data_IF_284237087430
#
_entry.id   IF_284237087430
#
_cell.length_a   1.000
_cell.length_b   1.000
_cell.length_c   1.000
_cell.angle_alpha   90.00
_cell.angle_beta   90.00
_cell.angle_gamma   90.00
#
_symmetry.space_group_name_H-M   'P 1'
#
loop_
_entity.id
_entity.type
_entity.pdbx_description
1 polymer ?
#
# COMPACT_ATOMS: atom_id res chain seq x y z
N UNK A 1 -20.95 23.70 -23.02
CA UNK A 1 -20.27 23.57 -24.05
C UNK A 1 -20.74 23.86 -25.66
N UNK A 2 -20.46 24.94 -26.16
CA UNK A 2 -20.54 25.15 -27.88
C UNK A 2 -19.75 23.74 -28.12
N UNK A 3 -20.51 22.86 -29.42
CA UNK A 3 -19.44 21.88 -30.26
C UNK A 3 -18.26 22.76 -30.61
N UNK A 4 -17.86 23.72 -30.98
CA UNK A 4 -16.59 24.25 -30.94
C UNK A 4 -15.36 24.11 -30.67
N UNK A 5 -16.09 24.94 -29.15
CA UNK A 5 -15.06 24.37 -28.08
C UNK A 5 -14.45 23.05 -27.59
N UNK A 6 -15.61 21.78 -27.57
CA UNK A 6 -15.05 20.85 -27.25
C UNK A 6 -14.04 20.16 -28.62
N UNK A 7 -14.10 20.46 -30.38
CA UNK A 7 -12.84 20.50 -30.77
C UNK A 7 -11.41 20.41 -30.60
N UNK A 8 -11.20 21.18 -29.49
CA UNK A 8 -9.84 21.51 -29.18
C UNK A 8 -9.23 20.06 -28.21
N UNK A 9 -10.09 19.82 -27.46
CA UNK A 9 -9.97 18.82 -26.49
C UNK A 9 -10.39 17.31 -26.70
N UNK A 10 -10.63 16.83 -27.78
CA UNK A 10 -11.44 15.78 -27.87
C UNK A 10 -9.99 15.15 -27.67
N UNK A 11 -9.01 15.02 -28.42
CA UNK A 11 -7.59 14.41 -28.06
C UNK A 11 -7.67 13.85 -26.25
N UNK A 12 -7.24 14.75 -25.42
CA UNK A 12 -7.29 14.68 -24.41
C UNK A 12 -8.20 14.13 -23.30
N UNK A 13 -10.00 14.46 -23.98
CA UNK A 13 -10.63 13.47 -23.60
C UNK A 13 -10.54 12.16 -23.99
N UNK A 14 -10.22 11.12 -25.05
CA UNK A 14 -9.59 10.22 -25.40
C UNK A 14 -9.08 9.60 -24.77
N UNK A 15 -7.81 10.46 -24.20
CA UNK A 15 -6.97 9.92 -23.71
C UNK A 15 -7.02 9.93 -22.05
N UNK A 16 -7.86 10.86 -21.72
CA UNK A 16 -8.56 10.74 -19.71
C UNK A 16 -7.68 11.83 -19.32
N UNK A 17 -6.74 12.64 -20.28
CA UNK A 17 -6.22 13.87 -19.84
C UNK A 17 -7.36 15.21 -19.38
N UNK A 18 -7.80 14.53 -19.31
CA UNK A 18 -8.94 16.09 -18.90
C UNK A 18 -8.83 16.32 -17.33
N UNK A 19 -9.32 17.74 -17.09
CA UNK A 19 -9.84 17.27 -15.28
C UNK A 19 -11.11 16.99 -15.41
N UNK A 20 -11.52 16.55 -13.90
CA UNK A 20 -12.57 15.90 -13.42
C UNK A 20 -13.93 16.61 -13.97
N UNK A 21 -13.69 18.16 -14.07
CA UNK A 21 -15.04 18.87 -14.40
C UNK A 21 -15.20 19.02 -15.69
N UNK A 22 -13.88 19.15 -16.16
CA UNK A 22 -13.76 19.05 -18.07
C UNK A 22 -14.29 17.81 -18.16
N UNK A 23 -13.90 16.29 -17.57
CA UNK A 23 -14.52 15.21 -18.20
C UNK A 23 -16.48 15.02 -18.09
N UNK A 24 -16.75 15.35 -16.58
CA UNK A 24 -18.40 15.33 -16.36
C UNK A 24 -19.16 16.23 -17.88
N UNK A 25 -18.41 17.76 -17.60
CA UNK A 25 -18.56 18.61 -18.93
C UNK A 25 -18.92 18.52 -20.14
N UNK A 26 -17.84 17.88 -20.52
CA UNK A 26 -17.86 16.71 -21.75
C UNK A 26 -18.63 15.70 -22.22
N UNK A 27 -18.90 14.85 -20.97
CA UNK A 27 -19.57 13.57 -21.09
C UNK A 27 -20.97 14.20 -21.57
N UNK A 28 -21.29 15.32 -20.72
CA UNK A 28 -22.94 15.60 -20.66
C UNK A 28 -23.20 16.24 -22.11
N UNK A 29 -22.17 17.22 -22.41
CA UNK A 29 -22.29 16.90 -24.25
C UNK A 29 -22.61 16.33 -25.46
N UNK A 30 -21.41 15.11 -24.88
CA UNK A 30 -21.72 13.85 -25.77
C UNK A 30 -23.24 13.09 -25.74
N UNK A 31 -23.51 13.55 -24.08
CA UNK A 31 -25.04 12.85 -24.29
C UNK A 31 -26.07 13.34 -25.35
N UNK A 32 -26.04 14.61 -25.57
CA UNK A 32 -26.49 15.44 -26.15
C UNK A 32 -26.43 15.51 -27.69
N UNK A 33 -25.33 15.06 -28.47
CA UNK A 33 -24.43 15.79 -29.36
C UNK A 33 -23.96 14.27 -30.00
N UNK A 34 -25.04 14.58 -31.32
CA UNK A 34 -24.92 12.96 -32.24
C UNK A 34 -23.02 13.24 -32.86
N UNK A 35 -23.07 14.32 -33.24
CA UNK A 35 -22.45 14.61 -34.34
C UNK A 35 -20.84 14.78 -33.97
N UNK A 36 -20.91 15.40 -32.43
CA UNK A 36 -19.25 15.07 -31.68
C UNK A 36 -19.39 13.35 -31.10
N UNK A 37 -20.36 13.04 -30.46
CA UNK A 37 -20.21 11.76 -30.04
C UNK A 37 -19.68 10.44 -31.30
N UNK A 38 -20.27 10.78 -32.67
CA UNK A 38 -19.71 10.16 -33.81
C UNK A 38 -17.94 10.43 -34.21
N UNK A 39 -17.84 11.51 -33.85
CA UNK A 39 -16.37 11.94 -34.34
C UNK A 39 -15.33 11.43 -32.68
N UNK A 40 -15.49 11.16 -31.74
CA UNK A 40 -15.25 11.10 -30.69
C UNK A 40 -15.23 9.07 -31.04
N UNK A 41 -16.01 8.52 -31.64
CA UNK A 41 -16.01 7.23 -31.54
C UNK A 41 -15.12 7.16 -32.96
N UNK A 42 -15.26 7.81 -34.05
CA UNK A 42 -14.05 7.80 -34.89
C UNK A 42 -12.37 7.68 -34.30
N UNK A 43 -12.53 8.53 -33.37
CA UNK A 43 -10.81 9.06 -32.91
C UNK A 43 -10.71 7.98 -32.30
N UNK A 44 -11.32 7.21 -31.24
CA UNK A 44 -11.41 6.07 -30.31
C UNK A 44 -10.70 5.05 -31.55
N UNK A 45 -11.68 4.40 -32.41
CA UNK A 45 -11.20 3.64 -33.43
C UNK A 45 -10.21 3.62 -33.93
N UNK A 46 -9.57 4.69 -34.85
CA UNK A 46 -8.50 4.81 -34.76
C UNK A 46 -7.46 4.74 -33.70
N UNK A 47 -7.32 4.93 -32.63
CA UNK A 47 -6.19 4.75 -31.63
C UNK A 47 -6.34 3.40 -31.77
N UNK A 48 -7.63 2.56 -31.46
CA UNK A 48 -7.55 1.11 -30.81
C UNK A 48 -6.45 0.57 -32.28
N UNK A 49 -7.52 0.76 -34.02
CA UNK A 49 -6.45 0.01 -34.81
C UNK A 49 -5.03 0.57 -34.69
N UNK A 50 -4.63 1.64 -34.14
CA UNK A 50 -3.49 1.85 -34.21
C UNK A 50 -2.46 1.20 -33.12
N UNK A 51 -3.09 1.36 -31.99
CA UNK A 51 -3.04 0.20 -30.55
C UNK A 51 -2.40 -0.81 -31.08
N UNK A 52 -3.37 -1.83 -31.91
CA UNK A 52 -3.29 -3.43 -32.31
C UNK A 52 -1.98 -3.40 -33.36
N UNK A 53 -1.90 -2.35 -34.02
CA UNK A 53 -0.62 -2.55 -34.96
C UNK A 53 0.67 -1.76 -34.37
N UNK A 54 0.80 -1.97 -32.44
CA UNK A 54 1.97 -1.68 -32.47
C UNK A 54 2.91 -2.64 -32.55
N UNK A 55 4.06 -2.75 -33.19
CA UNK A 55 4.96 -3.50 -33.60
C UNK A 55 5.70 -3.48 -32.21
N UNK A 56 6.02 -4.49 -31.38
CA UNK A 56 6.76 -4.79 -30.62
C UNK A 56 8.27 -4.25 -30.75
N UNK A 57 8.52 -3.09 -30.71
CA UNK A 57 10.30 -2.55 -30.83
C UNK A 57 10.15 -2.74 -29.24
N UNK A 58 11.54 -4.13 -29.46
CA UNK A 58 12.43 -4.29 -28.86
C UNK A 58 13.15 -3.28 -28.96
N UNK A 59 13.58 -2.22 -27.52
CA UNK A 59 14.46 -1.10 -27.75
C UNK A 59 15.65 -2.29 -27.44
N UNK A 60 16.52 -1.11 -28.60
CA UNK A 60 18.08 -2.03 -28.42
C UNK A 60 18.52 -1.86 -26.40
N UNK A 61 19.19 -2.87 -26.33
CA UNK A 61 19.75 -3.28 -24.76
C UNK A 61 20.27 -1.74 -24.03
N UNK A 62 21.25 -1.05 -24.84
CA UNK A 62 21.27 0.12 -24.43
C UNK A 62 20.87 1.11 -24.22
N UNK A 63 19.48 1.47 -24.89
CA UNK A 63 18.72 2.29 -24.89
C UNK A 63 17.99 1.91 -23.39
N UNK A 64 17.77 0.07 -23.03
CA UNK A 64 17.13 0.37 -21.65
C UNK A 64 18.17 0.49 -20.44
N UNK A 65 19.69 0.30 -20.84
CA UNK A 65 20.43 0.66 -19.60
C UNK A 65 20.69 2.45 -19.33
N UNK A 66 20.38 2.91 -20.46
CA UNK A 66 20.60 4.49 -20.20
C UNK A 66 19.60 5.06 -19.88
N UNK A 67 18.25 4.62 -20.07
CA UNK A 67 16.86 5.17 -19.47
C UNK A 67 16.96 4.12 -17.75
N UNK A 68 17.25 2.95 -17.40
CA UNK A 68 17.65 2.71 -16.15
C UNK A 68 18.23 3.15 -15.43
N UNK A 69 19.47 4.08 -16.46
CA UNK A 69 20.91 4.58 -15.49
C UNK A 69 20.43 6.43 -15.12
N UNK A 70 19.75 6.55 -16.30
CA UNK A 70 19.22 8.21 -16.42
C UNK A 70 17.87 8.30 -15.11
N UNK A 71 17.01 7.34 -14.45
CA UNK A 71 15.96 7.58 -14.35
C UNK A 71 17.08 6.93 -12.28
N UNK A 72 17.33 8.29 -11.97
CA UNK A 72 17.79 8.59 -10.64
C UNK A 72 16.95 7.56 -9.43
N UNK A 73 17.55 6.68 -8.97
CA UNK A 73 17.36 5.56 -8.22
C UNK A 73 16.75 6.24 -6.51
N UNK A 74 17.80 6.80 -6.86
CA UNK A 74 17.29 7.57 -4.84
C UNK A 74 16.30 8.48 -4.74
N UNK A 75 15.66 9.38 -6.08
CA UNK A 75 15.02 10.28 -6.15
C UNK A 75 13.45 9.31 -6.43
N UNK A 76 13.64 8.31 -6.80
CA UNK A 76 12.55 7.12 -6.56
C UNK A 76 12.19 6.60 -5.46
N UNK A 77 13.25 6.25 -4.96
CA UNK A 77 13.07 5.11 -3.55
C UNK A 77 12.76 6.41 -2.79
N UNK A 78 13.48 7.63 -2.56
CA UNK A 78 12.90 8.94 -1.77
C UNK A 78 11.53 9.41 -1.45
N UNK A 79 10.96 9.54 -2.65
CA UNK A 79 9.36 9.67 -3.02
C UNK A 79 8.48 8.34 -2.68
N UNK A 80 9.35 6.78 -2.45
CA UNK A 80 8.50 5.85 -2.48
C UNK A 80 8.40 5.57 -0.99
N UNK A 81 9.53 6.13 -0.13
CA UNK A 81 9.43 5.75 1.41
C UNK A 81 9.04 6.89 2.19
N UNK A 82 8.56 8.28 1.37
CA UNK A 82 7.78 9.09 2.20
C UNK A 82 6.00 8.81 1.91
N UNK A 83 5.90 8.09 1.42
CA UNK A 83 4.48 7.12 1.37
C UNK A 83 4.32 6.38 2.33
N UNK A 84 5.10 5.36 2.16
CA UNK A 84 5.09 4.69 3.05
C UNK A 84 5.13 4.72 4.68
N UNK A 85 6.16 5.18 4.87
CA UNK A 85 5.98 6.61 6.62
C UNK A 85 4.61 6.72 6.82
N UNK A 86 3.68 6.91 6.40
CA UNK A 86 2.03 7.01 6.60
C UNK A 86 1.24 6.01 7.22
N UNK A 87 1.59 4.91 6.23
CA UNK A 87 1.04 3.88 6.30
C UNK A 87 1.35 2.34 7.28
N UNK A 88 3.14 3.07 7.58
CA UNK A 88 3.69 2.15 9.23
C UNK A 88 3.12 2.76 10.38
N UNK A 89 2.61 4.09 10.19
CA UNK A 89 2.45 4.86 11.49
C UNK A 89 1.02 4.49 11.94
N UNK A 90 0.21 4.33 10.98
CA UNK A 90 -1.35 3.74 10.96
C UNK A 90 -0.97 2.25 11.27
N UNK A 91 -0.50 1.32 11.11
CA UNK A 91 -0.59 -0.35 11.52
C UNK A 91 0.01 0.06 13.28
N UNK A 92 0.74 0.70 13.63
CA UNK A 92 1.19 1.08 14.98
C UNK A 92 0.32 1.48 15.65
N UNK A 93 -0.73 2.38 15.50
CA UNK A 93 -1.52 2.92 15.78
C UNK A 93 -2.56 2.03 16.44
N UNK A 94 -3.03 1.44 15.63
CA UNK A 94 -3.77 0.41 14.90
C UNK A 94 -3.83 -0.63 15.81
N UNK A 95 -2.10 -1.65 16.02
CA UNK A 95 -2.06 -2.40 16.51
C UNK A 95 -2.34 -2.15 18.47
N UNK A 96 -1.97 -0.49 19.01
CA UNK A 96 -1.84 -0.28 20.17
C UNK A 96 -3.40 -0.31 20.68
N UNK A 97 -4.17 0.14 19.53
CA UNK A 97 -6.04 0.59 19.94
C UNK A 97 -6.51 -1.12 20.03
N UNK A 98 -6.14 -2.19 19.24
CA UNK A 98 -6.52 -3.26 19.48
C UNK A 98 -6.03 -4.41 21.06
N UNK A 99 -5.43 -3.49 21.16
CA UNK A 99 -4.53 -3.88 22.24
C UNK A 99 -5.37 -3.34 24.05
N UNK A 100 -5.44 -2.14 23.96
CA UNK A 100 -6.14 -1.32 24.73
C UNK A 100 -7.85 -1.79 24.99
N UNK A 101 -8.19 -2.08 23.77
CA UNK A 101 -9.99 -2.51 23.89
C UNK A 101 -10.05 -3.99 24.27
N UNK A 102 -9.02 -5.05 24.21
CA UNK A 102 -8.96 -6.02 24.37
C UNK A 102 -8.29 -6.50 25.99
N UNK A 103 -7.97 -5.59 26.57
CA UNK A 103 -7.18 -5.57 27.96
C UNK A 103 -8.83 -4.58 28.77
N UNK A 104 -9.52 -3.54 28.25
CA UNK A 104 -10.66 -2.91 28.70
C UNK A 104 -11.98 -4.03 28.68
N UNK A 105 -12.03 -4.68 27.97
CA UNK A 105 -13.15 -6.19 27.73
C UNK A 105 -12.95 -6.72 28.77
N UNK A 106 -11.75 -7.69 28.85
CA UNK A 106 -10.86 -8.30 29.65
C UNK A 106 -10.99 -7.64 31.17
N UNK A 107 -11.14 -6.49 31.54
CA UNK A 107 -11.16 -6.29 32.68
C UNK A 107 -12.73 -5.68 32.98
N UNK A 108 -13.37 -5.37 32.21
CA UNK A 108 -15.12 -5.54 32.20
C UNK A 108 -15.94 -6.97 32.59
N UNK A 109 -15.15 -8.00 32.03
CA UNK A 109 -15.51 -9.53 31.99
C UNK A 109 -15.18 -10.00 33.71
N UNK A 110 -13.89 -9.16 34.35
CA UNK A 110 -13.75 -9.35 35.35
C UNK A 110 -14.14 -8.85 36.48
N UNK A 111 -14.75 -7.67 36.22
CA UNK A 111 -15.86 -6.86 37.16
C UNK A 111 -17.25 -7.45 37.05
N UNK A 112 -17.47 -8.21 36.12
CA UNK A 112 -19.28 -8.47 35.51
C UNK A 112 -19.05 -10.00 36.56
N UNK A 113 -17.65 -10.71 36.90
CA UNK A 113 -17.47 -11.88 37.70
C UNK A 113 -17.20 -11.40 39.21
N UNK A 114 -17.40 -10.40 39.82
CA UNK A 114 -17.69 -9.93 41.17
C UNK A 114 -18.12 -8.26 41.23
N UNK A 115 -19.55 -8.86 41.23
CA UNK A 115 -20.47 -8.05 41.72
C UNK A 115 -20.96 -7.05 42.98
N UNK A 116 -19.95 -7.57 43.73
CA UNK A 116 -19.71 -6.68 45.50
C UNK A 116 -18.60 -5.81 45.38
N UNK A 117 -17.92 -5.76 44.26
CA UNK A 117 -17.39 -4.28 44.48
C UNK A 117 -18.14 -2.66 44.74
N UNK A 118 -18.37 -2.98 45.77
CA UNK A 118 -18.95 -1.30 46.85
C UNK A 118 -17.79 -0.29 46.89
N UNK A 119 -18.31 0.97 46.34
CA UNK A 119 -17.26 1.39 45.89
C UNK A 119 -16.54 2.17 46.93
N UNK A 120 -14.84 2.19 46.78
CA UNK A 120 -14.19 3.41 47.56
C UNK A 120 -13.13 2.18 48.50
N UNK A 121 -11.91 1.70 47.37
CA UNK A 121 -10.71 1.84 48.44
C UNK A 121 -9.81 0.98 46.67
N UNK A 122 -8.49 1.65 46.94
CA UNK A 122 -7.68 1.51 45.94
C UNK A 122 -7.22 0.12 46.56
N UNK A 123 -7.58 -1.47 45.80
CA UNK A 123 -6.61 -1.86 46.23
C UNK A 123 -5.07 -2.09 45.47
N UNK A 124 -4.00 -1.77 46.03
CA UNK A 124 -2.77 -2.32 45.45
C UNK A 124 -3.09 -3.28 45.04
N UNK A 125 -2.34 -3.33 43.96
CA UNK A 125 -2.36 -4.04 42.94
C UNK A 125 -0.81 -5.13 43.82
N UNK A 126 -1.83 -6.77 44.03
CA UNK A 126 -0.37 -7.86 44.47
C UNK A 126 0.75 -7.85 43.40
N UNK A 127 2.53 -7.36 43.91
CA UNK A 127 3.33 -7.15 43.86
C UNK A 127 4.23 -8.41 43.17
N UNK A 128 3.12 -9.38 42.69
CA UNK A 128 3.89 -10.62 42.40
C UNK A 128 3.67 -10.59 40.54
N UNK A 129 2.70 -10.62 40.16
CA UNK A 129 3.22 -10.10 38.60
C UNK A 129 4.16 -9.17 38.31
N UNK A 130 4.83 -8.59 38.91
CA UNK A 130 6.35 -7.72 38.44
C UNK A 130 7.46 -8.35 38.44
N UNK A 131 7.39 -9.66 39.22
CA UNK A 131 8.69 -10.76 39.20
C UNK A 131 8.64 -11.66 38.57
N UNK A 132 7.93 -11.79 37.26
CA UNK A 132 7.42 -12.49 36.52
C UNK A 132 7.92 -12.33 34.77
N UNK A 133 7.98 -10.55 35.24
CA UNK A 133 8.48 -10.20 33.58
C UNK A 133 9.62 -9.79 33.74
N UNK A 134 10.65 -10.69 34.05
CA UNK A 134 11.70 -10.42 33.98
C UNK A 134 12.77 -11.32 33.07
N UNK A 135 12.07 -10.89 32.22
CA UNK A 135 12.85 -11.64 30.92
C UNK A 135 13.82 -10.55 30.23
N UNK A 136 15.03 -10.01 30.39
CA UNK A 136 15.63 -8.75 29.83
C UNK A 136 15.55 -8.82 28.42
N UNK A 137 14.94 -7.55 28.06
CA UNK A 137 14.53 -7.57 26.73
C UNK A 137 16.37 -8.16 25.48
N UNK A 138 17.26 -7.89 26.00
CA UNK A 138 18.73 -8.07 25.75
C UNK A 138 18.65 -9.96 25.76
N UNK A 139 18.33 -10.46 26.47
CA UNK A 139 18.13 -11.71 25.98
C UNK A 139 17.37 -12.43 24.88
N UNK A 140 16.01 -12.03 24.47
CA UNK A 140 15.31 -12.29 23.48
C UNK A 140 16.15 -11.70 22.13
N UNK A 141 16.76 -11.19 22.44
CA UNK A 141 17.98 -10.05 20.81
C UNK A 141 18.84 -11.25 20.53
N UNK A 142 19.42 -11.81 21.89
CA UNK A 142 20.08 -12.94 21.58
C UNK A 142 19.38 -14.73 21.24
N UNK A 143 18.45 -14.82 21.55
CA UNK A 143 17.83 -15.69 21.10
C UNK A 143 17.45 -15.88 19.49
N UNK A 144 16.90 -14.69 19.02
CA UNK A 144 16.81 -14.47 17.85
C UNK A 144 17.69 -14.64 16.64
N UNK A 145 18.72 -13.82 17.05
CA UNK A 145 19.91 -14.36 16.52
C UNK A 145 20.51 -15.50 16.33
N UNK A 146 20.49 -16.23 17.62
CA UNK A 146 20.71 -17.89 17.32
C UNK A 146 19.89 -18.68 16.68
N UNK A 147 18.73 -18.37 16.92
CA UNK A 147 17.94 -19.03 15.87
C UNK A 147 17.83 -18.67 14.20
N UNK A 148 18.32 -17.84 13.80
CA UNK A 148 18.65 -17.33 12.38
C UNK A 148 19.69 -17.51 11.86
N UNK A 149 21.07 -18.04 13.22
CA UNK A 149 21.67 -18.50 12.58
C UNK A 149 22.02 -20.23 12.40
N UNK A 150 20.94 -20.66 13.33
CA UNK A 150 20.72 -22.16 12.79
C UNK A 150 20.06 -21.92 12.00
N UNK A 151 19.32 -21.34 11.65
CA UNK A 151 18.51 -21.56 10.31
C UNK A 151 19.13 -21.61 8.86
N UNK A 152 20.44 -20.57 8.99
CA UNK A 152 21.16 -20.29 7.60
C UNK A 152 22.15 -21.40 7.39
N UNK A 153 21.98 -22.24 8.91
CA UNK A 153 23.40 -23.76 8.78
C UNK A 153 22.39 -24.78 8.47
N UNK A 154 21.37 -25.44 8.58
CA UNK A 154 20.40 -25.80 8.10
C UNK A 154 19.86 -25.23 6.42
N UNK A 155 19.76 -24.16 6.12
CA UNK A 155 19.39 -23.92 4.68
C UNK A 155 20.88 -24.24 4.11
N UNK A 156 22.29 -24.43 4.39
CA UNK A 156 23.69 -24.85 3.54
C UNK A 156 23.82 -26.12 3.75
N UNK A 157 23.69 -26.81 4.95
CA UNK A 157 23.48 -28.03 4.88
C UNK A 157 21.84 -28.78 3.61
N UNK A 158 21.21 -28.46 3.33
CA UNK A 158 20.13 -29.06 2.39
C UNK A 158 20.66 -28.57 0.91
N UNK A 159 21.82 -27.44 0.98
CA UNK A 159 22.22 -27.45 -0.42
C UNK A 159 23.18 -28.02 -1.06
N UNK A 160 24.28 -28.59 0.21
CA UNK A 160 25.14 -29.55 0.32
C UNK A 160 24.80 -30.87 -0.29
N UNK A 161 23.46 -31.35 0.00
CA UNK A 161 23.40 -33.13 0.17
C UNK A 161 22.24 -32.99 -1.76
N UNK A 162 22.40 -32.26 -2.50
CA UNK A 162 22.24 -32.27 -3.77
C UNK A 162 22.81 -32.21 -4.64
N UNK A 163 24.03 -32.34 -4.50
CA UNK A 163 25.30 -32.91 -5.27
C UNK A 163 25.95 -33.72 -5.17
N UNK A 164 25.11 -35.28 -4.71
CA UNK A 164 25.92 -36.67 -4.90
C UNK A 164 25.10 -37.43 -5.33
#
# INVERSE_FOLDING_TARGET
>A
MTCYRSRDNWHSYVKHSLSKAELDEMASHLAHCSKCRSTVAIIKKTLDDLTKKQVILNPPADLKMNVMKAIDKSLYLNNLVSLNSFRLFELKTWGFSMIATGIFLFALNLAALNPNFEGGKMIELPSILSKQMTIPINKISQLANDTFEKIESDIHKIKGGLTK
#
